data_IF_802793250876
#
_entry.id   IF_802793250876
#
_cell.length_a   1.000
_cell.length_b   1.000
_cell.length_c   1.000
_cell.angle_alpha   90.00
_cell.angle_beta   90.00
_cell.angle_gamma   90.00
#
_symmetry.space_group_name_H-M   'P 1'
#
loop_
_entity.id
_entity.type
_entity.pdbx_description
1 polymer ?
#
# COMPACT_ATOMS: atom_id res chain seq x y z
N UNK A 1 -3.11 -4.18 21.87
CA UNK A 1 -2.51 -3.17 20.40
C UNK A 1 -0.99 -3.52 19.68
N UNK A 2 -1.19 -4.46 19.21
CA UNK A 2 -0.18 -4.95 18.48
C UNK A 2 0.13 -3.93 17.16
N UNK A 3 1.28 -2.61 17.05
CA UNK A 3 1.71 -1.62 16.43
C UNK A 3 2.35 -2.45 15.60
N UNK A 4 2.16 -3.05 14.59
CA UNK A 4 2.82 -3.18 13.32
C UNK A 4 3.16 -1.71 12.79
N UNK A 5 4.46 -1.26 12.90
CA UNK A 5 4.80 0.41 12.05
C UNK A 5 4.44 -0.21 10.46
N UNK A 6 3.36 0.83 10.13
CA UNK A 6 2.53 0.57 8.76
C UNK A 6 3.88 1.51 7.68
N UNK A 7 4.60 1.52 7.38
CA UNK A 7 5.82 1.71 6.32
C UNK A 7 4.94 2.25 5.06
N UNK A 8 3.70 2.22 4.75
CA UNK A 8 3.13 2.16 3.21
C UNK A 8 2.12 4.01 3.78
N UNK A 9 1.58 4.04 2.36
CA UNK A 9 0.59 5.47 1.99
C UNK A 9 -0.48 4.85 2.56
N UNK A 10 -1.50 5.59 3.39
CA UNK A 10 -2.49 5.96 3.69
C UNK A 10 -3.64 6.68 3.21
N UNK A 11 -4.27 6.66 2.42
CA UNK A 11 -5.03 7.83 1.97
C UNK A 11 -7.07 7.92 2.09
N UNK A 12 -7.68 8.34 1.74
CA UNK A 12 -9.42 8.56 1.99
C UNK A 12 -9.58 8.83 0.31
N UNK A 13 -9.15 9.05 -0.62
CA UNK A 13 -9.65 8.82 -1.71
C UNK A 13 -9.03 7.22 -2.43
N UNK A 14 -10.34 6.44 -2.82
CA UNK A 14 -9.90 5.43 -3.49
C UNK A 14 -9.23 5.47 -4.71
N UNK A 15 -9.59 6.87 -5.84
CA UNK A 15 -8.77 6.39 -6.80
C UNK A 15 -7.48 6.84 -6.74
N UNK A 16 -6.92 8.08 -5.95
CA UNK A 16 -5.48 7.91 -5.52
C UNK A 16 -5.10 6.44 -5.21
N UNK A 17 -5.44 6.02 -4.14
CA UNK A 17 -4.45 4.78 -3.76
C UNK A 17 -4.57 3.81 -5.14
N UNK A 18 -5.95 3.20 -5.28
CA UNK A 18 -5.96 2.21 -7.00
C UNK A 18 -4.73 2.98 -7.93
N UNK A 19 -4.61 4.38 -8.05
CA UNK A 19 -3.57 5.18 -9.46
C UNK A 19 -2.10 4.46 -8.75
N UNK A 20 -2.10 5.14 -7.73
CA UNK A 20 -0.52 4.63 -6.86
C UNK A 20 -0.39 2.81 -6.61
N UNK A 21 -1.30 2.48 -6.71
CA UNK A 21 -0.66 1.07 -6.92
C UNK A 21 -0.46 0.25 -8.01
N UNK A 22 -1.52 0.91 -9.43
CA UNK A 22 -0.79 0.49 -10.36
C UNK A 22 0.44 1.15 -11.21
N UNK A 23 0.79 1.95 -10.86
CA UNK A 23 1.87 3.11 -10.48
C UNK A 23 3.34 2.64 -10.27
N UNK A 24 2.67 1.67 -9.08
CA UNK A 24 3.76 1.45 -8.46
C UNK A 24 4.30 0.00 -8.55
N UNK A 25 3.42 -1.18 -9.27
CA UNK A 25 3.03 -2.34 -10.11
C UNK A 25 3.49 -2.38 -11.40
N UNK A 26 4.03 -1.27 -12.03
CA UNK A 26 4.83 -1.19 -12.92
C UNK A 26 6.29 -1.95 -12.88
N UNK A 27 6.64 -1.58 -11.80
CA UNK A 27 8.30 -1.79 -11.21
C UNK A 27 8.53 -3.44 -11.16
N UNK A 28 9.07 -4.05 -11.48
CA UNK A 28 9.08 -5.58 -11.27
C UNK A 28 10.06 -5.60 -10.07
N UNK A 29 10.39 -4.93 -9.87
CA UNK A 29 10.79 -5.15 -8.13
C UNK A 29 10.37 -5.28 -6.84
N UNK A 30 9.14 -4.24 -6.55
CA UNK A 30 8.03 -4.19 -6.06
C UNK A 30 6.95 -5.78 -6.07
N UNK A 31 6.64 -5.70 -5.04
CA UNK A 31 5.03 -6.45 -4.69
C UNK A 31 4.53 -5.29 -3.74
N UNK A 32 3.50 -5.23 -4.77
CA UNK A 32 2.42 -3.74 -4.11
C UNK A 32 1.10 -4.62 -3.56
N UNK A 33 0.78 -4.03 -2.30
CA UNK A 33 0.22 -4.52 -1.39
C UNK A 33 -1.05 -3.59 -1.31
N UNK A 34 -2.20 -3.58 -1.00
CA UNK A 34 -3.73 -3.24 -1.00
C UNK A 34 -4.78 -3.25 0.25
N UNK A 35 -4.94 -2.90 0.80
CA UNK A 35 -5.80 -3.27 2.37
C UNK A 35 -6.55 -1.95 2.57
N UNK A 36 -8.71 -2.39 2.51
CA UNK A 36 -8.96 -1.51 2.54
C UNK A 36 -9.42 -1.23 4.37
N UNK A 37 -9.51 -0.47 4.89
CA UNK A 37 -9.97 -0.36 6.23
C UNK A 37 -11.12 0.52 6.77
N UNK A 38 -12.64 -0.54 7.24
CA UNK A 38 -13.31 0.24 7.85
C UNK A 38 -13.29 1.22 8.97
N UNK A 39 -13.11 2.39 8.97
CA UNK A 39 -12.87 3.13 10.46
C UNK A 39 -14.19 3.91 10.43
N UNK A 40 -14.55 4.79 11.85
CA UNK A 40 -15.20 5.62 11.99
C UNK A 40 -16.00 6.93 11.38
N UNK A 41 -14.60 7.25 10.56
CA UNK A 41 -14.46 8.22 9.43
C UNK A 41 -14.71 7.90 8.46
N UNK A 42 -14.82 6.69 7.84
CA UNK A 42 -15.02 5.93 6.39
C UNK A 42 -14.03 5.35 5.84
N UNK A 43 -13.75 4.87 4.81
CA UNK A 43 -12.78 4.10 4.15
C UNK A 43 -11.41 3.91 4.59
N UNK A 44 -10.13 3.74 5.11
CA UNK A 44 -8.97 4.35 4.48
C UNK A 44 -8.73 3.31 3.93
N UNK A 45 -7.71 3.26 2.98
CA UNK A 45 -7.04 2.87 1.63
C UNK A 45 -5.64 3.00 1.99
N UNK A 46 -5.27 1.46 2.33
CA UNK A 46 -3.70 1.19 2.50
C UNK A 46 -3.24 0.63 1.43
N UNK A 47 -1.65 1.50 0.81
CA UNK A 47 -0.93 0.85 -0.07
C UNK A 47 0.73 0.89 0.30
N UNK A 48 0.99 -0.64 0.08
CA UNK A 48 2.55 -0.44 0.54
C UNK A 48 3.37 -1.25 -0.64
N UNK A 49 4.77 -1.04 -0.57
CA UNK A 49 5.66 -2.05 -1.34
C UNK A 49 6.47 -3.12 -0.49
N UNK A 50 6.72 -4.45 -0.92
CA UNK A 50 7.73 -5.16 -0.48
C UNK A 50 8.44 -5.71 -1.55
N UNK A 51 9.76 -5.49 -1.48
CA UNK A 51 10.69 -6.18 -2.79
C UNK A 51 10.84 -7.43 -2.83
N UNK A 52 10.87 -8.37 -4.08
CA UNK A 52 10.93 -9.62 -4.58
C UNK A 52 12.17 -9.82 -3.54
N UNK A 53 12.47 -10.47 -2.93
CA UNK A 53 13.64 -11.65 -2.65
C UNK A 53 14.67 -12.02 -3.19
N UNK A 54 16.16 -11.68 -3.37
CA UNK A 54 16.61 -11.66 -4.75
C UNK A 54 17.62 -10.36 -5.19
N UNK A 55 16.94 -9.03 -5.30
CA UNK A 55 17.44 -8.34 -5.32
C UNK A 55 17.66 -6.61 -4.04
N UNK A 56 18.86 -7.49 -3.82
CA UNK A 56 19.86 -6.14 -2.96
C UNK A 56 20.35 -5.49 -4.03
N UNK A 57 19.84 -4.02 -3.55
CA UNK A 57 20.38 -2.85 -4.09
C UNK A 57 21.83 -2.68 -3.65
#
# INVERSE_FOLDING_TARGET
MYGRVFDGYEELDYKVAYALSFFLAQERVWIVHTEEHFGIDGVIYKVWVTVVEGMNL
#
